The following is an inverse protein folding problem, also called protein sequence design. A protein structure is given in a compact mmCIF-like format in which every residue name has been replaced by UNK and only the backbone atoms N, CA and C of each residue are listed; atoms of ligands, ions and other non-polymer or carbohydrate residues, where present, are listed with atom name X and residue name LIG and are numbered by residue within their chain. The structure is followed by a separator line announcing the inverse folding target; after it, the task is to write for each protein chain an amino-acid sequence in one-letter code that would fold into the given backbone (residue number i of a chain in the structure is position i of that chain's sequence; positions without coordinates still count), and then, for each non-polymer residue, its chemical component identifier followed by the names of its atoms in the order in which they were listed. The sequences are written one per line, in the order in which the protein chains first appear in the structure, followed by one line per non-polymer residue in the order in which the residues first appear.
data_IF_055391065308
#
_entry.id   IF_055391065308
#
_cell.length_a   1.000
_cell.length_b   1.000
_cell.length_c   1.000
_cell.angle_alpha   90.00
_cell.angle_beta   90.00
_cell.angle_gamma   90.00
#
_symmetry.space_group_name_H-M   'P 1'
#
loop_
_entity.id
_entity.type
_entity.pdbx_description
1 polymer ?
#
# COMPACT_ATOMS: atom_id res chain seq x y z
N UNK A 1 -2.79 -3.98 -15.99
CA UNK A 1 -1.00 -3.90 -15.10
C UNK A 1 -0.31 -3.66 -16.68
N UNK A 2 1.14 -3.19 -16.70
CA UNK A 2 1.78 -3.13 -17.83
C UNK A 2 2.76 -3.75 -17.52
N UNK A 3 3.16 -4.31 -16.50
CA UNK A 3 3.98 -4.86 -15.88
C UNK A 3 5.44 -4.25 -16.16
N UNK A 4 5.82 -3.04 -15.93
CA UNK A 4 6.51 -2.06 -15.85
C UNK A 4 7.70 -1.78 -14.37
N UNK A 5 6.59 -2.50 -13.32
CA UNK A 5 7.27 -2.64 -12.00
C UNK A 5 6.62 -3.80 -11.12
N UNK A 6 6.01 -4.74 -12.22
CA UNK A 6 5.69 -6.46 -12.31
C UNK A 6 6.18 -7.25 -12.85
N UNK A 7 5.89 -8.42 -12.46
CA UNK A 7 5.99 -9.83 -13.21
C UNK A 7 4.93 -10.30 -13.88
N UNK A 8 4.80 -11.04 -14.72
CA UNK A 8 3.50 -11.78 -15.28
C UNK A 8 3.16 -12.92 -14.47
N UNK A 9 4.03 -13.25 -14.03
CA UNK A 9 4.13 -15.13 -13.32
C UNK A 9 3.12 -14.58 -11.81
N UNK A 10 2.72 -13.38 -11.35
CA UNK A 10 1.64 -13.18 -10.36
C UNK A 10 0.33 -13.33 -10.79
N UNK A 11 0.39 -13.59 -11.84
CA UNK A 11 -1.35 -13.81 -12.13
C UNK A 11 -0.88 -15.51 -12.27
N UNK A 12 -0.17 -16.31 -12.49
CA UNK A 12 0.09 -18.07 -12.54
C UNK A 12 -0.40 -17.88 -10.60
N UNK A 13 0.08 -17.24 -10.36
CA UNK A 13 0.00 -17.20 -8.41
C UNK A 13 -1.52 -17.07 -8.13
N UNK A 14 -2.15 -15.97 -8.66
CA UNK A 14 -3.59 -15.74 -8.40
C UNK A 14 -4.36 -16.62 -9.10
N UNK A 15 -4.06 -17.79 -10.22
CA UNK A 15 -4.75 -18.69 -10.89
C UNK A 15 -5.14 -19.77 -9.19
N UNK A 16 -3.63 -19.87 -9.23
CA UNK A 16 -3.63 -21.08 -8.03
C UNK A 16 -4.34 -21.07 -6.75
N UNK A 17 -3.92 -19.66 -6.59
CA UNK A 17 -5.24 -19.66 -5.29
C UNK A 17 -6.72 -19.23 -5.44
N UNK A 18 -7.24 -18.66 -6.45
CA UNK A 18 -8.93 -18.68 -6.77
C UNK A 18 -9.40 -19.61 -7.73
N UNK A 19 -8.41 -21.11 -8.24
CA UNK A 19 -8.88 -22.24 -8.42
C UNK A 19 -9.48 -22.02 -9.89
N UNK A 20 -9.19 -20.57 -10.89
CA UNK A 20 -10.54 -20.58 -11.83
C UNK A 20 -8.94 -19.03 -12.57
N UNK A 21 -8.91 -19.00 -14.25
CA UNK A 21 -8.72 -18.39 -15.00
C UNK A 21 -9.12 -16.75 -14.12
N UNK A 22 -7.70 -15.76 -14.73
CA UNK A 22 -8.40 -14.42 -14.14
C UNK A 22 -7.66 -13.84 -15.22
N UNK A 23 -8.85 -12.97 -15.95
CA UNK A 23 -8.35 -11.66 -17.31
C UNK A 23 -7.49 -10.56 -16.41
N UNK A 24 -6.75 -10.58 -17.26
CA UNK A 24 -5.69 -9.96 -17.55
C UNK A 24 -5.26 -8.90 -18.63
N UNK A 25 -5.70 -7.44 -18.50
CA UNK A 25 -5.53 -6.35 -19.66
C UNK A 25 -4.48 -5.48 -19.64
N UNK A 26 -3.14 -6.03 -20.16
CA UNK A 26 -1.90 -5.87 -20.26
C UNK A 26 -1.65 -4.10 -20.81
N UNK A 27 -2.06 -3.17 -20.79
CA UNK A 27 -1.90 -1.61 -20.93
C UNK A 27 -1.67 -0.61 -19.48
N UNK A 28 -1.15 0.10 -20.16
CA UNK A 28 -0.48 1.43 -19.21
C UNK A 28 -1.80 2.23 -18.84
N UNK A 29 -2.14 2.52 -17.25
CA UNK A 29 -3.53 2.87 -16.47
C UNK A 29 -3.26 4.23 -17.39
N UNK A 30 -2.47 5.00 -17.63
CA UNK A 30 -2.39 6.46 -18.45
C UNK A 30 -3.39 6.39 -19.96
N UNK A 31 -3.74 4.78 -20.22
CA UNK A 31 -4.36 4.94 -21.37
C UNK A 31 -5.64 5.09 -21.59
N UNK A 32 -6.13 6.28 -21.47
CA UNK A 32 -8.18 7.06 -21.33
C UNK A 32 -8.72 5.95 -21.90
N UNK A 33 -8.06 6.20 -23.43
CA UNK A 33 -9.27 5.42 -24.31
C UNK A 33 -9.86 4.11 -24.61
N UNK A 34 -8.65 3.21 -23.86
CA UNK A 34 -8.80 1.74 -23.63
C UNK A 34 -9.32 1.78 -22.03
N UNK A 35 -9.43 2.51 -21.03
CA UNK A 35 -9.88 2.19 -20.15
C UNK A 35 -11.68 2.22 -20.26
N UNK A 36 -11.48 4.06 -21.54
CA UNK A 36 -12.97 4.12 -21.36
C UNK A 36 -13.60 2.68 -22.46
N UNK A 37 -12.77 2.68 -23.48
CA UNK A 37 -13.84 1.53 -24.13
C UNK A 37 -13.88 -0.10 -23.50
N UNK A 38 -13.10 -0.22 -22.54
CA UNK A 38 -13.19 -1.26 -21.31
C UNK A 38 -14.20 -1.26 -20.90
N UNK A 39 -14.72 -0.12 -19.92
CA UNK A 39 -15.55 -0.11 -18.97
C UNK A 39 -17.24 0.49 -20.31
N UNK A 40 -17.07 0.72 -21.03
CA UNK A 40 -18.24 0.79 -22.15
C UNK A 40 -19.02 -0.66 -23.02
N UNK A 41 -17.85 -2.22 -22.55
CA UNK A 41 -18.29 -3.40 -22.92
C UNK A 41 -18.33 -4.45 -22.40
N UNK A 42 -18.10 -3.95 -21.00
CA UNK A 42 -18.19 -4.51 -19.90
C UNK A 42 -18.71 -4.21 -18.82
N UNK A 43 -19.41 -5.31 -18.36
CA UNK A 43 -20.29 -5.28 -16.68
C UNK A 43 -19.08 -4.70 -15.63
N UNK A 44 -18.62 -3.51 -15.30
CA UNK A 44 -17.75 -3.19 -14.04
C UNK A 44 -18.57 -2.97 -12.99
N UNK A 45 -18.52 -3.51 -11.97
CA UNK A 45 -19.30 -3.23 -11.30
C UNK A 45 -19.25 -2.72 -9.64
N UNK A 46 -16.77 -1.94 -9.86
CA UNK A 46 -16.28 -1.02 -9.31
C UNK A 46 -14.87 -1.33 -9.49
N UNK A 47 -14.38 -0.23 -9.17
CA UNK A 47 -12.58 0.00 -9.16
C UNK A 47 -12.31 -0.05 -8.48
N UNK A 48 -10.65 -0.54 -7.89
CA UNK A 48 -9.76 -0.78 -6.83
C UNK A 48 -8.34 0.09 -7.47
N UNK A 49 -7.79 1.00 -7.70
CA UNK A 49 -6.56 1.80 -8.11
C UNK A 49 -5.77 1.66 -7.06
N UNK A 50 -4.69 0.27 -7.73
CA UNK A 50 -3.39 0.21 -6.94
C UNK A 50 -2.10 0.94 -7.96
N UNK A 51 -2.59 0.92 -9.01
CA UNK A 51 -1.54 1.14 -10.24
C UNK A 51 -0.71 2.76 -9.72
N UNK A 52 0.42 2.43 -8.89
CA UNK A 52 1.06 3.49 -9.06
C UNK A 52 2.94 3.63 -8.53
N UNK A 53 3.90 4.27 -9.14
CA UNK A 53 4.93 4.04 -8.00
C UNK A 53 4.86 4.60 -6.58
N UNK A 54 5.90 3.63 -5.84
CA UNK A 54 5.39 3.84 -4.55
C UNK A 54 7.13 3.79 -3.66
N UNK A 55 8.32 3.93 -4.46
CA UNK A 55 9.65 4.28 -3.81
C UNK A 55 9.62 5.44 -3.36
N UNK A 56 9.80 6.14 -2.58
CA UNK A 56 10.28 7.46 -1.95
C UNK A 56 11.18 8.01 -2.21
N UNK A 57 12.52 7.23 -2.02
CA UNK A 57 13.57 7.53 -2.23
C UNK A 57 13.47 7.73 -3.90
N UNK A 58 13.44 6.76 -4.58
CA UNK A 58 13.44 7.24 -6.06
C UNK A 58 12.59 8.21 -6.76
N UNK A 59 11.65 8.32 -5.77
CA UNK A 59 10.77 10.17 -6.51
C UNK A 59 11.03 10.99 -5.94
N UNK A 60 12.05 11.18 -5.16
CA UNK A 60 13.17 12.50 -5.15
C UNK A 60 14.07 12.04 -6.17
N UNK A 61 14.73 11.09 -6.87
CA UNK A 61 16.06 11.35 -7.79
C UNK A 61 14.45 11.58 -9.10
N UNK A 62 13.66 11.12 -9.26
CA UNK A 62 12.64 11.19 -10.55
C UNK A 62 11.30 11.53 -10.49
N UNK A 63 11.14 12.64 -9.81
CA UNK A 63 10.03 13.13 -9.99
C UNK A 63 9.00 13.39 -10.65
N UNK A 64 9.47 13.36 -12.30
CA UNK A 64 8.29 13.37 -12.82
C UNK A 64 7.70 11.88 -13.78
N UNK A 65 8.65 11.00 -13.25
CA UNK A 65 7.98 10.04 -13.41
C UNK A 65 7.28 9.38 -12.41
N UNK A 66 7.19 9.78 -10.95
CA UNK A 66 6.11 9.50 -10.44
C UNK A 66 4.56 10.66 -10.65
N UNK A 67 5.06 12.01 -10.98
CA UNK A 67 3.67 12.50 -11.40
C UNK A 67 3.00 12.12 -12.66
N UNK A 68 3.85 11.65 -13.73
CA UNK A 68 3.41 11.50 -14.79
C UNK A 68 2.27 10.27 -14.56
N UNK A 69 3.26 9.11 -14.32
CA UNK A 69 2.22 7.47 -13.74
C UNK A 69 1.00 7.43 -12.86
N UNK A 70 1.63 8.10 -11.62
CA UNK A 70 0.74 8.25 -10.76
C UNK A 70 -0.41 9.56 -10.64
N UNK A 71 -0.34 10.14 -10.71
CA UNK A 71 -1.09 11.73 -11.28
C UNK A 71 -2.05 11.30 -13.07
N UNK A 72 -1.30 11.43 -13.91
CA UNK A 72 -1.60 10.83 -14.98
C UNK A 72 -3.02 9.33 -15.31
N UNK A 73 -2.29 8.66 -14.57
CA UNK A 73 -3.20 7.42 -14.34
C UNK A 73 -4.35 7.33 -13.53
N UNK A 74 -4.50 8.23 -12.60
CA UNK A 74 -5.39 8.80 -11.47
C UNK A 74 -6.62 9.52 -12.75
N UNK A 75 -6.22 10.26 -13.22
CA UNK A 75 -6.62 11.55 -14.10
C UNK A 75 -7.73 10.74 -14.68
N UNK A 76 -6.87 9.61 -15.83
CA UNK A 76 -7.01 8.95 -16.73
C UNK A 76 -8.68 7.83 -16.19
N UNK A 77 -7.78 7.19 -15.59
CA UNK A 77 -9.43 6.66 -14.35
C UNK A 77 -10.58 7.15 -13.95
N UNK A 78 -10.45 8.56 -13.42
CA UNK A 78 -11.53 9.42 -13.01
C UNK A 78 -11.92 10.23 -14.14
N UNK A 79 -11.69 10.13 -15.06
CA UNK A 79 -12.37 10.41 -16.48
C UNK A 79 -13.03 9.83 -17.28
N UNK A 80 -12.83 8.21 -16.86
CA UNK A 80 -13.90 6.92 -17.27
C UNK A 80 -14.63 7.39 -16.18
N UNK A 81 -14.51 6.70 -14.93
CA UNK A 81 -15.26 6.57 -13.83
C UNK A 81 -16.83 8.06 -14.20
N UNK A 82 -16.18 9.02 -13.67
CA UNK A 82 -16.82 10.49 -13.81
C UNK A 82 -17.77 10.59 -14.66
N UNK A 83 -17.52 9.95 -16.26
CA UNK A 83 -18.92 9.40 -17.01
C UNK A 83 -20.09 8.50 -17.14
N UNK A 84 -19.65 7.37 -15.74
CA UNK A 84 -20.63 6.25 -15.42
C UNK A 84 -20.50 6.55 -14.31
N UNK A 85 -21.16 7.29 -12.95
CA UNK A 85 -21.74 7.42 -12.20
C UNK A 85 -22.01 6.28 -11.60
N UNK A 86 -22.18 5.35 -11.93
CA UNK A 86 -22.72 4.00 -11.14
C UNK A 86 -21.70 3.27 -10.88
N UNK A 87 -20.26 3.58 -11.54
CA UNK A 87 -18.84 2.59 -10.84
C UNK A 87 -18.53 3.58 -9.71
N UNK A 88 -18.60 2.71 -8.42
CA UNK A 88 -17.56 2.66 -7.29
C UNK A 88 -16.05 2.79 -7.68
N UNK A 89 -15.47 3.82 -6.77
CA UNK A 89 -13.85 4.06 -6.75
C UNK A 89 -13.30 4.11 -5.96
N UNK A 90 -12.20 3.13 -5.28
CA UNK A 90 -11.57 3.33 -4.56
C UNK A 90 -10.04 3.17 -4.58
N UNK A 91 -9.58 4.25 -3.86
CA UNK A 91 -8.35 4.86 -4.28
C UNK A 91 -7.70 4.43 -3.57
N UNK A 92 -6.45 3.61 -3.41
CA UNK A 92 -5.24 3.24 -2.59
C UNK A 92 -4.18 4.85 -1.90
N UNK A 93 -4.95 5.63 -1.60
CA UNK A 93 -3.88 6.52 -0.36
C UNK A 93 -3.21 5.93 0.33
N UNK A 94 -2.59 6.82 1.03
CA UNK A 94 -1.03 6.40 1.58
C UNK A 94 -1.30 7.12 3.22
N UNK A 95 -0.68 6.88 4.53
CA UNK A 95 -0.28 7.24 5.61
C UNK A 95 0.91 8.81 5.47
N UNK A 96 1.39 8.75 4.03
CA UNK A 96 2.44 10.00 3.89
C UNK A 96 1.57 11.21 3.43
N UNK A 97 0.67 11.11 3.33
CA UNK A 97 0.08 12.29 3.46
C UNK A 97 -0.32 13.36 4.36
N UNK A 98 0.09 12.56 6.01
CA UNK A 98 -0.12 13.11 7.31
C UNK A 98 1.49 14.06 7.08
N UNK A 99 1.88 13.47 5.87
CA UNK A 99 3.94 14.12 6.45
C UNK A 99 4.02 13.75 7.48
N UNK A 100 5.05 15.16 8.72
CA UNK A 100 5.26 14.72 10.01
C UNK A 100 4.43 15.48 11.08
N UNK A 101 3.38 14.42 11.59
CA UNK A 101 2.19 14.68 12.15
C UNK A 101 2.84 15.83 13.64
N UNK A 102 3.04 16.80 13.41
CA UNK A 102 3.70 17.66 14.87
C UNK A 102 3.22 17.12 15.95
N UNK A 103 3.76 16.05 16.46
CA UNK A 103 3.98 15.64 18.43
C UNK A 103 2.87 14.74 17.98
N UNK A 104 1.77 14.09 17.31
CA UNK A 104 1.04 13.33 17.44
C UNK A 104 1.55 12.26 16.61
N UNK A 105 1.60 10.79 17.47
CA UNK A 105 2.31 9.66 17.01
C UNK A 105 0.87 8.80 16.18
N UNK A 106 -0.42 8.20 17.17
CA UNK A 106 -1.60 8.49 16.95
C UNK A 106 -2.37 9.44 15.27
N UNK A 107 -2.63 9.08 14.16
CA UNK A 107 -3.24 10.06 13.31
C UNK A 107 -4.42 9.56 13.00
N UNK A 108 -5.54 10.31 13.30
CA UNK A 108 -6.98 10.02 12.65
C UNK A 108 -7.24 10.48 11.21
N UNK A 109 -8.33 10.39 10.47
CA UNK A 109 -8.48 11.05 9.30
C UNK A 109 -9.02 12.75 9.74
N UNK A 110 -8.96 13.33 10.56
CA UNK A 110 -9.18 14.55 10.93
C UNK A 110 -7.92 15.27 11.11
N UNK A 111 -6.86 14.23 11.60
CA UNK A 111 -5.10 14.93 11.53
C UNK A 111 -4.93 15.89 10.48
N UNK A 112 -4.64 16.59 10.72
CA UNK A 112 -4.24 18.07 9.56
C UNK A 112 -3.42 17.02 8.80
N UNK A 113 -3.45 17.42 7.00
CA UNK A 113 -2.42 16.66 6.15
C UNK A 113 -1.24 18.22 6.67
N UNK A 114 -0.36 17.30 6.22
CA UNK A 114 0.91 17.98 5.78
C UNK A 114 1.09 18.10 4.58
N UNK A 115 1.51 19.14 3.33
CA UNK A 115 2.34 19.10 2.40
C UNK A 115 3.61 17.55 2.52
N UNK A 116 3.44 16.59 1.71
CA UNK A 116 4.58 15.38 2.14
C UNK A 116 5.92 16.27 1.18
N UNK A 117 7.16 15.96 2.25
CA UNK A 117 8.61 16.28 1.13
C UNK A 117 8.92 15.63 -0.07
N UNK A 118 8.22 14.34 0.20
CA UNK A 118 8.46 13.03 -0.64
C UNK A 118 7.47 13.52 -2.24
N UNK A 119 8.00 13.31 -3.53
CA UNK A 119 7.21 13.43 -4.74
C UNK A 119 6.30 12.14 -4.39
N UNK A 120 6.62 10.87 -3.94
CA UNK A 120 5.38 9.96 -3.97
C UNK A 120 4.04 10.27 -2.51
N UNK A 121 4.49 10.75 -1.57
CA UNK A 121 3.67 11.18 -0.88
C UNK A 121 2.98 12.32 -1.31
N UNK A 122 2.90 13.18 -1.94
CA UNK A 122 2.79 14.32 -2.90
C UNK A 122 1.66 13.76 -3.61
N UNK A 123 1.89 12.85 -4.40
CA UNK A 123 1.03 12.12 -5.37
C UNK A 123 -0.54 11.73 -4.95
N UNK A 124 -0.27 11.46 -3.76
CA UNK A 124 -1.07 10.74 -2.83
C UNK A 124 -1.72 11.72 -1.89
N UNK A 125 -1.05 12.57 -1.89
CA UNK A 125 -2.28 13.93 -1.56
C UNK A 125 -2.31 14.58 -2.25
N UNK A 126 -1.83 14.65 -3.20
CA UNK A 126 -2.73 15.59 -4.49
C UNK A 126 -3.98 14.83 -5.49
N UNK A 127 -4.01 13.17 -5.16
CA UNK A 127 -4.74 11.98 -5.49
C UNK A 127 -6.08 12.43 -4.59
N UNK A 128 -5.89 12.69 -3.61
CA UNK A 128 -6.97 12.85 -2.78
C UNK A 128 -8.10 14.52 -3.19
N UNK A 129 -6.78 15.27 -3.36
CA UNK A 129 -7.46 16.51 -3.85
C UNK A 129 -7.86 16.65 -4.76
N UNK A 130 -7.48 15.99 -6.19
CA UNK A 130 -8.23 15.49 -7.49
C UNK A 130 -9.73 14.72 -7.25
N UNK A 131 -9.95 13.84 -6.33
CA UNK A 131 -10.89 13.17 -5.82
C UNK A 131 -11.70 14.23 -5.24
N UNK A 132 -11.78 14.64 -4.19
CA UNK A 132 -12.45 15.68 -3.71
C UNK A 132 -13.39 16.66 -4.31
N UNK A 133 -12.12 16.97 -5.22
CA UNK A 133 -12.57 18.44 -6.32
C UNK A 133 -13.63 17.96 -7.40
N UNK A 134 -13.41 16.38 -7.73
CA UNK A 134 -14.00 15.33 -8.38
C UNK A 134 -15.48 15.67 -7.62
N UNK A 135 -15.74 15.30 -6.93
CA UNK A 135 -17.09 14.98 -5.93
C UNK A 135 -17.26 15.92 -5.93
N UNK A 136 -17.19 17.36 -5.08
CA UNK A 136 -17.71 18.69 -5.36
C UNK A 136 -18.50 18.72 -6.79
N UNK A 137 -17.83 18.51 -8.00
CA UNK A 137 -18.62 18.97 -9.27
C UNK A 137 -19.82 18.26 -9.87
N UNK A 138 -19.21 16.45 -8.79
CA UNK A 138 -20.67 15.33 -9.71
C UNK A 138 -20.79 14.78 -7.40
N UNK A 139 -22.08 15.30 -7.21
CA UNK A 139 -22.32 14.48 -5.74
C UNK A 139 -22.70 13.02 -5.81
N UNK A 140 -23.13 12.12 -7.44
CA UNK A 140 -23.40 10.96 -7.44
C UNK A 140 -22.18 10.38 -7.08
N UNK A 141 -21.36 10.98 -7.42
CA UNK A 141 -19.92 9.39 -7.68
C UNK A 141 -19.64 9.09 -6.24
N UNK A 142 -19.60 7.82 -6.10
CA UNK A 142 -19.59 6.69 -4.94
C UNK A 142 -17.16 6.66 -4.87
N UNK A 143 -17.02 7.64 -3.79
CA UNK A 143 -15.40 7.44 -3.94
C UNK A 143 -15.16 7.19 -2.59
N UNK A 144 -13.92 6.39 -2.60
CA UNK A 144 -13.32 6.31 -1.14
C UNK A 144 -11.86 6.27 -1.15
N UNK A 145 -10.91 7.28 -0.64
CA UNK A 145 -9.27 7.11 -0.37
C UNK A 145 -9.30 5.79 1.24
N UNK A 146 -8.37 5.29 0.74
CA UNK A 146 -7.87 3.92 2.01
C UNK A 146 -6.68 4.77 2.26
N UNK A 147 -6.23 5.29 2.92
CA UNK A 147 -5.05 5.87 3.68
C UNK A 147 -3.93 4.59 4.57
N UNK A 148 -3.71 3.32 4.06
CA UNK A 148 -2.78 2.57 4.38
C UNK A 148 -1.21 2.93 5.05
N UNK A 149 -1.51 2.18 5.66
CA UNK A 149 -0.04 2.24 6.89
C UNK A 149 0.65 1.50 5.88
N UNK A 150 2.16 0.59 6.39
CA UNK A 150 3.01 -0.32 6.14
C UNK A 150 2.46 -1.70 5.74
N UNK A 151 2.13 -1.78 4.28
CA UNK A 151 2.18 -3.33 4.21
C UNK A 151 3.08 -4.09 4.26
N UNK A 152 3.08 -5.14 4.88
CA UNK A 152 4.10 -6.19 5.38
C UNK A 152 3.11 -7.75 5.36
N UNK A 153 4.35 -8.78 4.84
CA UNK A 153 3.66 -10.08 4.50
C UNK A 153 3.17 -10.96 3.15
N UNK A 154 2.73 -11.54 3.14
CA UNK A 154 2.61 -12.16 1.53
C UNK A 154 1.12 -13.04 2.25
N UNK A 155 0.74 -13.93 0.97
CA UNK A 155 -0.41 -14.36 1.05
C UNK A 155 0.16 -15.94 1.72
N UNK A 156 -0.74 -16.42 2.56
CA UNK A 156 -0.29 -17.60 3.22
C UNK A 156 0.20 -18.80 2.69
N UNK A 157 -0.03 -19.26 1.26
CA UNK A 157 -0.44 -20.35 -0.06
C UNK A 157 1.09 -19.95 -0.56
N UNK A 158 2.06 -18.75 0.07
CA UNK A 158 3.18 -18.80 -0.97
C UNK A 158 3.15 -18.79 -2.67
N UNK A 159 1.86 -18.30 -2.71
CA UNK A 159 2.26 -18.28 -4.44
C UNK A 159 1.99 -17.27 -4.84
N UNK A 160 1.75 -16.15 -4.04
CA UNK A 160 1.87 -14.67 -4.31
C UNK A 160 2.65 -13.73 -3.05
N UNK A 161 3.63 -13.10 -2.89
CA UNK A 161 3.90 -12.27 -2.22
C UNK A 161 4.96 -11.19 -2.92
N UNK A 162 5.37 -9.70 -1.91
CA UNK A 162 6.20 -8.67 -2.95
C UNK A 162 7.75 -9.11 -3.47
N UNK A 163 7.38 -9.07 -4.67
CA UNK A 163 8.77 -9.41 -5.41
C UNK A 163 9.05 -8.24 -6.06
N UNK A 164 10.24 -7.31 -5.16
CA UNK A 164 10.68 -6.09 -5.94
C UNK A 164 11.63 -6.01 -6.84
N UNK A 165 11.76 -5.42 -8.18
CA UNK A 165 12.69 -5.51 -9.05
C UNK A 165 14.00 -4.74 -8.46
N UNK A 166 15.27 -5.67 -8.88
CA UNK A 166 16.16 -5.40 -8.11
C UNK A 166 16.45 -5.00 -6.48
N UNK A 167 16.74 -4.25 -5.54
CA UNK A 167 17.21 -3.84 -4.35
C UNK A 167 15.63 -3.47 -3.81
N UNK A 168 15.22 -3.96 -2.75
CA UNK A 168 14.31 -3.63 -1.85
C UNK A 168 13.97 -2.34 -1.29
N UNK A 169 13.19 -1.88 -1.14
CA UNK A 169 13.05 -0.34 -0.41
C UNK A 169 11.89 -0.78 0.64
N UNK A 170 11.35 -1.69 0.48
CA UNK A 170 10.36 -1.97 2.11
C UNK A 170 11.17 -2.68 3.30
N UNK A 171 11.12 -2.91 4.10
CA UNK A 171 11.74 -3.25 5.05
C UNK A 171 11.43 -5.06 4.95
N UNK A 172 10.72 -5.55 5.37
CA UNK A 172 10.36 -6.85 5.22
C UNK A 172 10.72 -7.35 3.94
N UNK A 173 11.21 -7.26 3.24
CA UNK A 173 11.67 -8.03 1.49
C UNK A 173 13.20 -7.38 2.03
N UNK A 174 13.89 -7.06 2.72
CA UNK A 174 15.02 -6.62 2.50
C UNK A 174 15.46 -7.58 3.61
N UNK A 175 14.59 -7.44 4.46
CA UNK A 175 15.16 -8.58 5.96
C UNK A 175 14.94 -10.26 5.56
N UNK A 176 14.20 -10.59 4.71
CA UNK A 176 13.66 -11.85 4.28
C UNK A 176 15.06 -12.46 3.03
N UNK A 177 15.42 -11.22 2.27
CA UNK A 177 16.55 -11.95 1.77
C UNK A 177 17.72 -11.72 2.17
N UNK A 178 18.34 -10.62 2.95
CA UNK A 178 18.82 -10.27 4.13
C UNK A 178 19.51 -12.19 4.75
N UNK A 179 18.19 -12.65 5.37
CA UNK A 179 18.19 -14.04 6.21
C UNK A 179 18.36 -14.92 5.12
N UNK A 180 18.02 -15.03 3.80
CA UNK A 180 18.20 -15.52 2.50
C UNK A 180 19.54 -15.81 1.97
N UNK A 181 20.45 -14.68 2.17
CA UNK A 181 21.72 -14.53 1.86
C UNK A 181 21.88 -14.03 0.38
N UNK A 182 20.87 -13.45 -0.04
CA UNK A 182 20.70 -12.53 -1.19
C UNK A 182 21.81 -10.87 -1.15
N UNK A 183 21.57 -10.51 0.45
CA UNK A 183 22.16 -9.19 0.71
C UNK A 183 22.91 -9.77 2.11
N UNK A 184 24.41 -9.31 2.29
CA UNK A 184 25.14 -9.14 3.16
C UNK A 184 24.45 -9.28 4.77
N UNK A 185 23.50 -7.92 4.58
CA UNK A 185 23.45 -7.45 5.99
C UNK A 185 22.57 -6.39 5.59
N UNK A 186 21.65 -5.91 6.34
CA UNK A 186 20.58 -5.26 6.47
C UNK A 186 20.91 -3.91 6.79
N UNK A 187 20.52 -2.91 6.34
CA UNK A 187 20.76 -1.62 7.11
C UNK A 187 19.90 -0.83 7.98
N UNK A 188 19.56 -0.93 8.89
CA UNK A 188 19.04 0.39 10.11
C UNK A 188 19.31 1.34 9.96
N UNK A 189 18.08 2.34 9.24
CA UNK A 189 18.63 3.80 9.39
C UNK A 189 18.54 4.46 10.77
N UNK A 190 19.27 4.63 11.75
CA UNK A 190 19.08 5.44 13.14
C UNK A 190 18.62 4.58 13.82
N UNK A 191 19.39 4.25 15.47
CA UNK A 191 19.36 3.89 16.27
C UNK A 191 19.30 5.07 17.81
N UNK A 192 18.64 6.41 17.55
CA UNK A 192 19.04 7.09 18.59
C UNK A 192 17.72 8.04 18.69
N UNK A 193 17.00 7.23 17.82
CA UNK A 193 15.11 8.26 17.86
C UNK A 193 15.17 8.04 19.25
N UNK A 194 14.10 8.86 19.80
CA UNK A 194 13.51 9.12 21.16
C UNK A 194 12.28 7.88 21.14
N UNK A 195 12.66 6.56 20.97
CA UNK A 195 11.87 5.63 20.77
C UNK A 195 12.22 4.59 22.02
N UNK A 196 11.40 3.72 21.82
CA UNK A 196 11.53 2.21 22.87
C UNK A 196 12.60 1.53 22.56
N UNK A 197 13.35 1.86 21.63
CA UNK A 197 14.46 0.53 21.21
C UNK A 197 15.49 1.81 19.78
N UNK A 198 15.61 3.06 19.91
CA UNK A 198 15.96 3.93 19.28
C UNK A 198 15.92 4.01 17.68
N UNK A 199 14.67 2.83 17.34
CA UNK A 199 14.59 2.76 15.56
C UNK A 199 13.05 3.30 15.57
N UNK A 200 12.96 3.68 13.93
CA UNK A 200 11.38 4.13 13.83
C UNK A 200 10.49 3.46 13.42
N UNK A 201 9.48 4.14 14.62
CA UNK A 201 7.95 3.07 14.87
C UNK A 201 6.92 3.28 13.67
N UNK A 202 6.74 2.23 13.06
CA UNK A 202 5.66 2.22 11.85
C UNK A 202 4.44 1.04 12.52
N UNK A 203 3.22 1.32 11.73
CA UNK A 203 1.80 0.32 12.04
C UNK A 203 2.20 -0.64 10.78
N UNK A 204 2.81 -1.61 11.07
CA UNK A 204 2.81 -2.38 9.98
C UNK A 204 1.51 -3.43 9.91
N UNK A 205 0.97 -2.95 8.73
CA UNK A 205 -0.35 -3.93 8.49
C UNK A 205 -0.26 -5.45 7.22
N UNK A 206 -0.61 -6.34 7.88
CA UNK A 206 -0.88 -7.44 6.94
C UNK A 206 -1.45 -7.70 5.75
N UNK A 207 -0.55 -7.92 4.64
CA UNK A 207 -1.14 -7.46 3.30
C UNK A 207 -2.39 -7.91 2.63
N UNK A 208 -2.52 -8.84 3.42
CA UNK A 208 -4.29 -9.70 3.57
C UNK A 208 -5.27 -9.10 3.81
N UNK A 209 -4.91 -8.78 5.27
CA UNK A 209 -5.85 -7.87 5.55
C UNK A 209 -6.21 -6.79 5.11
N UNK A 210 -5.24 -5.91 4.54
CA UNK A 210 -5.14 -4.79 3.98
C UNK A 210 -6.15 -4.80 2.30
N UNK A 211 -5.96 -6.15 2.14
CA UNK A 211 -6.61 -6.83 0.66
C UNK A 211 -7.87 -6.46 0.84
N UNK A 212 -8.44 -7.45 2.21
CA UNK A 212 -9.90 -7.23 2.55
C UNK A 212 -10.34 -5.94 3.21
N UNK A 213 -9.63 -4.85 3.61
CA UNK A 213 -10.51 -3.42 3.59
C UNK A 213 -10.06 -3.08 2.38
N UNK A 214 -10.07 -3.32 0.65
CA UNK A 214 -10.01 -2.93 -0.01
C UNK A 214 -11.44 -3.33 -0.02
N UNK A 215 -11.93 -4.67 -0.26
CA UNK A 215 -13.02 -5.41 -0.90
C UNK A 215 -14.55 -4.78 -0.04
N UNK A 216 -13.84 -4.35 1.65
CA UNK A 216 -14.85 -3.68 2.54
C UNK A 216 -15.69 -2.57 2.15
N UNK A 217 -13.95 -1.88 1.84
CA UNK A 217 -14.68 -0.35 0.99
C UNK A 217 -15.78 -0.62 -0.33
N UNK A 218 -15.00 -1.36 -1.51
CA UNK A 218 -16.06 -1.13 -2.70
C UNK A 218 -17.71 -1.82 -2.26
N UNK A 219 -17.66 -2.72 -1.08
CA UNK A 219 -18.94 -3.61 -0.61
C UNK A 219 -19.51 -2.52 0.31
N UNK A 220 -18.97 -1.21 0.99
CA UNK A 220 -19.95 -0.43 1.30
C UNK A 220 -20.18 0.72 0.36
N UNK A 221 -19.50 0.90 -0.52
CA UNK A 221 -20.05 1.83 -1.51
C UNK A 221 -20.79 1.39 -2.67
N UNK A 222 -20.82 0.00 -2.76
CA UNK A 222 -22.03 -0.46 -3.78
C UNK A 222 -23.71 -0.84 -2.86
N UNK A 223 -23.29 -0.18 -1.30
CA UNK A 223 -24.21 -0.45 -1.39
C UNK A 223 -24.55 0.94 -0.67
N UNK A 224 -24.30 1.96 -1.42
CA UNK A 224 -24.53 3.59 -1.14
C UNK A 224 -25.81 3.61 -2.53
N UNK A 225 -26.97 4.25 -1.46
CA UNK A 225 -27.81 4.99 -2.69
C UNK A 225 -27.14 6.24 -3.22
N UNK A 226 -26.69 7.06 -2.72
CA UNK A 226 -26.41 8.84 -3.08
C UNK A 226 -24.84 8.65 -2.88
N UNK A 227 -23.96 9.35 -3.45
CA UNK A 227 -22.92 9.87 -3.88
C UNK A 227 -22.09 9.81 -2.52
N UNK A 228 -20.86 9.38 -2.24
CA UNK A 228 -20.44 9.87 -1.13
C UNK A 228 -18.96 9.68 -1.63
N UNK A 229 -17.78 10.56 -0.24
CA UNK A 229 -16.64 10.92 -0.64
C UNK A 229 -15.81 10.49 0.78
N UNK A 230 -15.45 9.11 0.91
CA UNK A 230 -15.06 9.07 2.52
C UNK A 230 -13.43 9.06 2.34
N UNK A 231 -12.59 9.28 3.59
CA UNK A 231 -11.61 8.91 3.52
C UNK A 231 -11.25 8.01 4.81
N UNK A 232 -10.32 6.74 4.84
CA UNK A 232 -10.51 6.21 5.87
C UNK A 232 -8.88 5.73 5.97
N UNK A 233 -8.30 5.56 6.92
CA UNK A 233 -7.65 4.94 7.61
C UNK A 233 -7.54 3.39 7.88
N UNK A 234 -5.82 2.52 7.01
CA UNK A 234 -6.25 1.19 7.30
C UNK A 234 -4.92 0.99 7.90
N UNK A 235 -4.96 0.58 9.25
CA UNK A 235 -3.55 0.17 9.68
C UNK A 235 -4.32 -0.54 11.02
N UNK A 236 -3.24 -1.56 11.84
CA UNK A 236 -3.62 -2.23 12.62
C UNK A 236 -3.92 -1.52 14.07
N UNK A 237 -3.63 -0.11 14.16
CA UNK A 237 -3.63 0.89 15.23
C UNK A 237 -2.81 0.57 16.72
N UNK A 238 -1.50 0.03 16.19
CA UNK A 238 -0.42 -0.30 16.86
C UNK A 238 0.90 0.11 16.13
N UNK A 239 2.15 0.43 16.69
CA UNK A 239 3.26 1.04 16.40
C UNK A 239 3.98 0.09 16.62
N UNK A 240 4.80 -0.69 15.71
CA UNK A 240 5.98 -1.84 16.47
C UNK A 240 7.28 -0.62 15.78
N UNK A 241 8.40 -1.02 16.21
CA UNK A 241 9.80 -0.23 15.69
C UNK A 241 10.25 -1.28 14.48
N UNK A 242 11.30 -0.40 13.92
CA UNK A 242 11.87 -1.83 13.54
C UNK A 242 12.53 -2.86 13.54
N UNK A 243 12.96 -2.74 14.92
CA UNK A 243 13.99 -3.74 16.07
C UNK A 243 13.02 -4.90 15.90
N UNK A 244 12.11 -4.45 16.68
CA UNK A 244 10.88 -5.48 16.96
C UNK A 244 10.22 -5.34 15.90
N UNK A 245 10.52 -5.60 14.52
CA UNK A 245 9.93 -6.39 12.92
C UNK A 245 11.15 -7.17 13.38
N UNK A 246 11.89 -6.85 13.01
CA UNK A 246 13.69 -8.08 12.82
C UNK A 246 13.15 -8.86 14.16
N UNK A 247 13.16 -8.76 15.48
CA UNK A 247 13.16 -9.54 16.53
C UNK A 247 12.09 -10.71 15.95
N UNK A 248 10.50 -10.18 15.92
CA UNK A 248 9.78 -11.01 15.46
C UNK A 248 10.23 -11.90 14.48
N UNK A 249 10.73 -12.03 13.23
CA UNK A 249 10.95 -12.30 11.86
C UNK A 249 11.94 -13.28 12.56
N UNK A 250 13.47 -13.45 13.38
CA UNK A 250 13.79 -14.51 13.92
C UNK A 250 14.09 -14.93 14.41
N UNK A 251 12.65 -14.32 15.77
CA UNK A 251 12.49 -15.67 16.69
C UNK A 251 10.92 -16.18 15.86
N UNK A 252 10.09 -15.97 15.39
CA UNK A 252 9.07 -16.63 14.29
C UNK A 252 9.74 -17.82 13.52
N UNK A 253 10.94 -17.52 12.58
CA UNK A 253 11.40 -18.24 11.58
C UNK A 253 12.55 -18.83 12.12
N UNK A 254 13.48 -18.49 13.68
CA UNK A 254 14.15 -19.40 13.33
C UNK A 254 15.29 -18.93 13.23
N UNK A 255 15.81 -17.58 12.37
CA UNK A 255 16.60 -17.24 11.38
C UNK A 255 17.25 -16.20 11.92
N UNK A 256 18.65 -16.15 11.88
CA UNK A 256 19.65 -14.87 12.60
C UNK A 256 19.93 -14.20 11.08
N UNK A 257 19.37 -12.54 11.26
CA UNK A 257 19.24 -11.57 10.07
C UNK A 257 20.37 -10.70 10.63
N UNK A 258 21.26 -11.03 9.94
CA UNK A 258 22.69 -9.91 9.78
C UNK A 258 21.85 -8.59 9.84
N UNK A 259 22.79 -7.50 10.51
CA UNK A 259 22.28 -5.97 10.77
C UNK A 259 23.15 -5.18 11.10
N UNK A 260 23.31 -3.65 10.30
CA UNK A 260 24.35 -2.85 11.17
C UNK A 260 23.68 -1.37 11.41
N UNK A 261 23.56 -0.35 12.08
CA UNK A 261 23.27 0.70 11.96
C UNK A 261 23.34 1.71 11.26
N UNK A 262 22.65 2.63 9.92
CA UNK A 262 23.33 3.83 9.43
C UNK A 262 22.63 5.20 9.98
N UNK A 263 23.53 6.03 9.34
CA UNK A 263 22.82 7.51 10.09
C UNK A 263 21.23 7.50 9.74
N UNK A 264 20.59 8.32 10.44
CA UNK A 264 19.52 8.53 10.64
C UNK A 264 19.04 9.25 9.00
N UNK A 265 17.99 8.56 8.56
CA UNK A 265 17.30 9.06 6.97
C UNK A 265 16.49 10.70 7.13
N UNK A 266 17.16 11.80 6.21
CA UNK A 266 16.07 12.89 6.38
C UNK A 266 15.13 12.93 5.93
N UNK A 267 14.18 13.24 6.71
CA UNK A 267 12.50 12.86 6.63
C UNK A 267 12.05 11.98 6.87
N UNK A 268 12.90 11.03 7.73
CA UNK A 268 11.99 9.89 8.27
C UNK A 268 11.04 10.23 9.33
N UNK A 269 9.63 10.02 9.60
CA UNK A 269 8.82 10.36 10.81
C UNK A 269 9.29 9.37 11.77
N UNK A 270 9.55 9.76 13.04
CA UNK A 270 9.83 9.01 14.40
C UNK A 270 8.88 8.20 14.61
N UNK A 271 7.40 8.16 14.17
CA UNK A 271 6.79 7.58 14.95
C UNK A 271 5.00 7.68 14.52
N UNK A 272 4.57 6.87 13.73
CA UNK A 272 3.23 6.94 13.08
C UNK A 272 2.63 5.82 13.38
N UNK A 273 1.64 5.97 13.80
CA UNK A 273 0.14 4.45 13.61
C UNK A 273 -1.12 5.12 13.35
N UNK A 274 -2.17 4.51 13.05
CA UNK A 274 -3.39 4.74 12.54
C UNK A 274 -4.21 4.68 14.07
N UNK A 275 -5.20 5.89 13.91
CA UNK A 275 -6.73 5.40 14.59
C UNK A 275 -7.17 4.80 13.24
N UNK A 276 -8.17 3.46 14.10
CA UNK A 276 -8.64 2.88 12.91
C UNK A 276 -10.60 2.74 13.89
N UNK A 277 -10.82 3.28 14.55
CA UNK A 277 -12.04 3.76 14.86
C UNK A 277 -13.29 3.59 14.03
N UNK A 278 -12.42 4.48 13.23
CA UNK A 278 -13.62 4.91 11.96
C UNK A 278 -13.68 3.66 10.75
N UNK A 279 -12.83 3.25 10.18
CA UNK A 279 -12.62 1.97 9.97
C UNK A 279 -13.39 1.12 10.33
N UNK A 280 -13.76 0.84 11.41
CA UNK A 280 -14.64 -0.49 12.30
C UNK A 280 -15.69 0.01 12.25
N UNK A 281 -16.20 1.71 12.56
CA UNK A 281 -17.71 1.94 12.72
C UNK A 281 -17.76 1.88 11.28
N UNK A 282 -17.62 2.29 10.09
CA UNK A 282 -17.58 2.23 8.64
C UNK A 282 -17.90 1.14 8.05
N UNK A 283 -17.07 0.71 7.82
CA UNK A 283 -16.51 -0.27 7.52
C UNK A 283 -17.10 -2.31 8.05
N UNK A 284 -16.88 -2.24 8.86
CA UNK A 284 -17.14 -3.46 10.18
C UNK A 284 -15.79 -3.85 9.64
N UNK A 285 -14.65 -3.27 9.75
CA UNK A 285 -13.44 -3.73 9.41
C UNK A 285 -12.71 -3.14 10.42
N UNK A 286 -11.98 -4.63 10.83
CA UNK A 286 -10.66 -4.50 11.76
C UNK A 286 -9.51 -5.57 11.08
N UNK A 287 -8.03 -4.77 11.17
CA UNK A 287 -6.97 -5.44 10.76
C UNK A 287 -6.82 -6.92 12.16
N UNK A 288 -6.48 -8.62 11.58
CA UNK A 288 -7.03 -10.07 12.33
C UNK A 288 -5.60 -10.06 12.67
N UNK A 289 -4.58 -9.93 11.20
CA UNK A 289 -3.32 -10.94 11.10
C UNK A 289 -1.97 -9.86 11.92
N UNK A 290 -1.19 -10.73 12.74
CA UNK A 290 -0.60 -10.41 13.85
C UNK A 290 1.09 -9.93 13.06
N UNK A 291 2.07 -9.00 12.80
CA UNK A 291 3.49 -9.21 12.70
C UNK A 291 3.81 -10.50 12.89
N UNK A 292 3.54 -11.43 13.88
CA UNK A 292 4.45 -12.56 13.51
C UNK A 292 3.63 -13.54 12.72
N UNK A 293 2.43 -13.21 12.10
CA UNK A 293 1.73 -14.21 10.38
C UNK A 293 2.26 -12.97 9.22
N UNK A 294 3.18 -11.84 9.74
CA UNK A 294 3.09 -11.43 8.44
C UNK A 294 4.61 -11.44 8.51
N UNK A 295 5.54 -12.09 9.03
CA UNK A 295 6.60 -12.30 9.06
C UNK A 295 7.08 -13.81 8.53
N UNK A 296 6.36 -14.67 9.25
CA UNK A 296 6.20 -16.17 9.35
C UNK A 296 5.60 -16.50 7.33
N UNK A 297 4.50 -15.80 6.61
CA UNK A 297 4.34 -15.74 5.50
C UNK A 297 5.22 -14.76 4.47
N UNK A 298 5.51 -14.15 5.07
CA UNK A 298 6.99 -13.61 3.72
C UNK A 298 8.08 -14.44 3.73
N UNK A 299 8.08 -15.07 5.04
CA UNK A 299 9.63 -16.08 4.86
C UNK A 299 9.48 -17.19 3.61
N UNK A 300 7.89 -17.75 4.23
CA UNK A 300 7.36 -18.87 3.27
C UNK A 300 7.86 -18.45 1.78
N UNK A 301 6.82 -17.23 1.36
CA UNK A 301 7.40 -16.05 0.09
C UNK A 301 8.75 -16.30 -0.35
N UNK A 302 9.33 -15.83 0.18
CA UNK A 302 10.85 -15.75 -0.06
C UNK A 302 11.34 -17.52 -0.15
N UNK A 303 11.31 -17.88 0.22
CA UNK A 303 11.91 -19.60 0.22
C UNK A 303 11.28 -20.37 -1.14
N UNK A 304 9.41 -19.89 -0.71
CA UNK A 304 9.53 -20.40 -2.37
C UNK A 304 9.73 -20.10 -3.81
N UNK A 305 10.60 -18.77 -3.96
CA UNK A 305 10.27 -17.82 -4.81
C UNK A 305 12.36 -18.84 -5.56
N UNK A 306 13.33 -18.81 -4.23
CA UNK A 306 14.18 -19.07 -4.15
C UNK A 306 15.13 -20.57 -4.59
N UNK A 307 13.87 -21.50 -3.99
CA UNK A 307 13.34 -23.28 -4.32
C UNK A 307 13.68 -23.26 -6.02
N UNK A 308 13.17 -21.81 -6.52
CA UNK A 308 12.70 -22.22 -8.16
C UNK A 308 13.82 -21.88 -8.87
N UNK A 309 14.65 -21.18 -8.13
CA UNK A 309 15.93 -20.68 -9.12
C UNK A 309 17.26 -21.71 -8.91
#
# INVERSE_FOLDING_TARGET
DDFRNSKPSVIDGLQKILGKETELLNFDVCDTERIAQYLSKEEVCGIIHFAAYKAVGESVLNPLKYYQNNIEGLVSILKAVSKEADIPFVFSSSCTVYGEPKGQKEVSEQTAKTIPTAPYGFTKWLGEQIIEDLYHSNHELRLMSLRYFNPIGAHESAFIGELPIGKPNNLLPFITQTAAGVHEKLTIFGNTYPTVDGTCVRDYIHVVDLAEAHVKALEFLLGQRMGCNEIVNIGTGKGSSVLEVVDAFEKVNEVTVNYEFGPKRQGDVIEIYANVDYAKSLLGWQAKKTINDAVRDAWRWEKSIRSKE
#
